data_IF_186075154880
#
_entry.id   IF_186075154880
#
_cell.length_a   1.000
_cell.length_b   1.000
_cell.length_c   1.000
_cell.angle_alpha   90.00
_cell.angle_beta   90.00
_cell.angle_gamma   90.00
#
_symmetry.space_group_name_H-M   'P 1'
#
loop_
_entity.id
_entity.type
_entity.pdbx_description
1 polymer ?
#
# COMPACT_ATOMS: atom_id res chain seq x y z
N UNK A 1 0.19 -31.65 -13.65
CA UNK A 1 -0.04 -30.48 -14.34
C UNK A 1 0.84 -29.40 -13.55
N UNK A 2 1.20 -28.81 -14.08
CA UNK A 2 2.48 -27.55 -13.65
C UNK A 2 1.74 -26.04 -13.37
N UNK A 3 1.89 -25.87 -12.23
CA UNK A 3 0.66 -24.85 -12.07
C UNK A 3 1.93 -23.80 -11.50
N UNK A 4 1.79 -23.03 -12.24
CA UNK A 4 2.79 -21.71 -12.07
C UNK A 4 1.67 -20.01 -11.50
N UNK A 5 2.33 -19.34 -10.87
CA UNK A 5 1.73 -17.63 -10.93
C UNK A 5 2.38 -16.75 -11.62
N UNK A 6 1.29 -16.07 -12.38
CA UNK A 6 1.76 -14.89 -13.38
C UNK A 6 1.44 -13.61 -12.62
N UNK A 7 1.60 -12.46 -13.18
CA UNK A 7 1.91 -11.14 -12.47
C UNK A 7 1.63 -10.18 -14.12
N UNK A 8 0.92 -9.09 -13.84
CA UNK A 8 0.48 -8.27 -14.91
C UNK A 8 1.39 -7.16 -15.20
N UNK A 9 2.37 -7.54 -14.11
CA UNK A 9 3.68 -6.39 -14.51
C UNK A 9 4.77 -7.15 -15.04
N UNK A 10 4.67 -8.00 -14.77
CA UNK A 10 5.73 -9.40 -15.06
C UNK A 10 5.48 -9.64 -16.66
N UNK A 11 7.24 -9.84 -17.70
CA UNK A 11 6.91 -10.06 -18.87
C UNK A 11 7.50 -11.61 -18.74
N UNK A 12 7.38 -12.34 -17.50
CA UNK A 12 7.60 -13.71 -17.36
C UNK A 12 7.28 -14.52 -16.09
N UNK A 13 7.68 -15.80 -16.01
CA UNK A 13 7.50 -16.72 -14.59
C UNK A 13 7.87 -16.15 -13.45
N UNK A 14 6.82 -15.62 -12.69
CA UNK A 14 6.99 -14.56 -11.29
C UNK A 14 8.65 -15.92 -10.33
N UNK A 15 8.74 -16.72 -10.61
CA UNK A 15 9.74 -17.63 -9.95
C UNK A 15 10.41 -16.77 -10.61
N UNK A 16 11.08 -16.07 -11.48
CA UNK A 16 12.40 -15.51 -11.64
C UNK A 16 12.54 -14.13 -11.02
N UNK A 17 11.31 -13.86 -9.99
CA UNK A 17 11.86 -13.04 -8.89
C UNK A 17 12.56 -13.62 -7.24
N UNK A 18 13.91 -13.05 -6.72
CA UNK A 18 14.45 -13.70 -6.02
C UNK A 18 13.04 -14.23 -4.29
N UNK A 19 12.78 -13.09 -4.04
CA UNK A 19 11.49 -13.08 -3.39
C UNK A 19 10.53 -13.54 -3.39
N UNK A 20 10.43 -14.07 -4.72
CA UNK A 20 9.08 -15.32 -4.46
C UNK A 20 8.66 -16.31 -4.50
N UNK A 21 8.04 -17.13 -3.99
CA UNK A 21 7.87 -18.63 -3.98
C UNK A 21 6.53 -19.05 -3.89
N UNK A 22 6.19 -20.29 -4.34
CA UNK A 22 5.27 -20.85 -4.19
C UNK A 22 5.37 -21.69 -3.24
N UNK A 23 4.54 -21.37 -2.08
CA UNK A 23 4.05 -22.68 -1.18
C UNK A 23 3.35 -23.78 -1.95
N UNK A 24 3.92 -25.18 -1.44
CA UNK A 24 3.11 -26.25 -2.05
C UNK A 24 1.97 -27.16 -1.16
N UNK A 25 0.99 -27.09 -0.68
CA UNK A 25 0.51 -28.14 0.35
C UNK A 25 -0.39 -29.20 -0.14
N UNK A 26 0.61 -30.27 -0.33
CA UNK A 26 0.02 -31.23 -1.81
C UNK A 26 -1.27 -32.23 -1.09
N UNK A 27 -1.15 -32.41 0.51
CA UNK A 27 -2.45 -33.18 1.02
C UNK A 27 -3.80 -32.74 0.31
N UNK A 28 -3.85 -31.14 0.36
CA UNK A 28 -4.86 -30.87 -0.20
C UNK A 28 -5.34 -29.81 -1.15
N UNK A 29 -3.89 -30.14 -2.23
CA UNK A 29 -3.91 -29.65 -3.78
C UNK A 29 -3.87 -27.96 -3.64
N UNK A 30 -3.11 -26.94 -2.57
CA UNK A 30 -3.12 -25.98 -2.64
C UNK A 30 -1.47 -25.40 -3.08
N UNK A 31 -1.73 -24.56 -3.57
CA UNK A 31 -0.51 -23.79 -4.48
C UNK A 31 -0.40 -22.45 -4.22
N UNK A 32 -0.15 -21.91 -3.48
CA UNK A 32 -0.12 -20.88 -3.06
C UNK A 32 1.31 -19.41 -3.70
N UNK A 33 1.42 -18.29 -3.77
CA UNK A 33 2.00 -17.35 -3.87
C UNK A 33 2.77 -16.61 -2.36
N UNK A 34 3.84 -16.51 -2.13
CA UNK A 34 4.64 -15.89 -1.11
C UNK A 34 5.39 -15.15 -1.77
N UNK A 35 5.50 -13.73 -1.40
CA UNK A 35 6.35 -12.77 -1.36
C UNK A 35 6.58 -12.46 -0.06
N UNK A 36 7.91 -12.38 0.22
CA UNK A 36 9.25 -11.73 1.18
C UNK A 36 9.31 -10.11 1.16
N UNK A 37 9.42 -9.63 1.81
CA UNK A 37 9.88 -8.34 1.73
C UNK A 37 9.53 -7.55 0.78
N UNK A 38 7.83 -7.52 0.82
CA UNK A 38 6.78 -6.44 -0.39
C UNK A 38 6.83 -5.32 -0.41
N UNK A 39 7.12 -4.96 -1.54
CA UNK A 39 7.67 -3.78 -2.46
C UNK A 39 6.51 -3.13 -3.23
N UNK A 40 6.58 -1.89 -3.45
CA UNK A 40 5.71 -1.40 -4.15
C UNK A 40 5.79 -1.78 -5.45
N UNK A 41 6.75 -2.16 -5.97
CA UNK A 41 6.54 -3.05 -7.61
C UNK A 41 5.55 -4.51 -7.70
N UNK A 42 5.48 -5.02 -5.76
CA UNK A 42 4.61 -5.91 -6.28
C UNK A 42 3.21 -5.59 -6.13
N UNK A 43 3.02 -4.45 -6.21
CA UNK A 43 1.14 -3.86 -6.03
C UNK A 43 0.72 -4.34 -7.57
N UNK A 44 0.10 -5.79 -7.75
CA UNK A 44 -0.38 -6.34 -9.17
C UNK A 44 -1.32 -6.78 -8.76
N UNK A 45 -2.07 -7.43 -10.30
CA UNK A 45 -2.69 -8.44 -10.18
C UNK A 45 -2.42 -9.87 -10.45
N UNK A 46 -2.75 -10.48 -9.65
CA UNK A 46 -1.80 -12.15 -10.19
C UNK A 46 -3.17 -13.18 -10.33
N UNK A 47 -2.73 -13.94 -11.04
CA UNK A 47 -3.35 -15.00 -11.59
C UNK A 47 -2.29 -16.74 -11.67
N UNK A 48 -3.39 -17.44 -10.85
CA UNK A 48 -3.09 -19.00 -11.56
C UNK A 48 -3.14 -19.77 -12.70
N UNK A 49 -1.88 -20.29 -13.33
CA UNK A 49 -2.22 -20.52 -14.17
C UNK A 49 -1.32 -22.21 -15.00
N UNK A 50 -2.72 -22.48 -15.22
CA UNK A 50 -1.79 -24.14 -16.06
C UNK A 50 -1.84 -24.19 -17.41
N UNK A 51 -0.42 -23.86 -18.10
CA UNK A 51 -0.79 -23.39 -19.36
C UNK A 51 -1.02 -24.52 -20.21
N UNK A 52 -0.38 -26.42 -19.74
CA UNK A 52 -0.66 -26.79 -20.59
C UNK A 52 -2.47 -27.47 -20.90
N UNK A 53 -2.96 -26.83 -20.23
CA UNK A 53 -4.57 -27.26 -19.32
C UNK A 53 -5.25 -25.96 -19.97
N UNK A 54 -4.53 -25.18 -20.30
CA UNK A 54 -5.39 -24.10 -20.45
C UNK A 54 -6.20 -23.09 -19.46
N UNK A 55 -5.67 -23.38 -18.26
CA UNK A 55 -6.56 -22.89 -17.25
C UNK A 55 -6.40 -22.11 -16.33
N UNK A 56 -7.12 -20.61 -16.62
CA UNK A 56 -6.59 -19.75 -14.99
C UNK A 56 -7.51 -19.48 -14.27
N UNK A 57 -6.82 -18.74 -12.93
CA UNK A 57 -8.06 -18.71 -12.25
C UNK A 57 -8.31 -17.39 -12.12
N UNK A 58 -9.69 -17.35 -11.21
CA UNK A 58 -9.81 -15.30 -10.97
C UNK A 58 -8.45 -14.79 -10.90
N UNK A 59 -8.70 -13.66 -11.34
CA UNK A 59 -7.21 -12.44 -10.84
C UNK A 59 -7.52 -12.30 -9.31
N UNK A 60 -6.22 -12.30 -8.94
CA UNK A 60 -6.16 -11.61 -7.26
C UNK A 60 -5.14 -10.31 -6.96
N UNK A 61 -5.76 -9.63 -6.74
CA UNK A 61 -5.30 -8.08 -6.07
C UNK A 61 -4.43 -8.08 -5.23
N UNK A 62 -3.21 -7.87 -5.27
CA UNK A 62 -2.42 -7.86 -4.02
C UNK A 62 -2.13 -5.86 -4.05
N UNK A 63 -2.27 -5.35 -2.85
CA UNK A 63 -2.04 -4.06 -2.88
C UNK A 63 -1.39 -3.88 -1.62
N UNK A 64 0.22 -3.42 -2.12
CA UNK A 64 0.74 -2.97 -1.47
C UNK A 64 0.80 -1.71 -0.60
N UNK A 65 0.73 -1.25 1.00
CA UNK A 65 0.66 -0.30 1.71
C UNK A 65 2.09 0.14 2.42
N UNK A 66 1.72 1.56 2.09
CA UNK A 66 2.33 2.32 2.37
C UNK A 66 2.39 3.20 3.49
N UNK A 67 2.82 2.93 5.14
CA UNK A 67 2.53 3.70 6.17
C UNK A 67 3.31 5.70 5.59
N UNK A 68 2.41 6.68 6.16
CA UNK A 68 2.52 8.07 5.70
C UNK A 68 3.73 8.05 6.52
N UNK A 69 4.34 9.56 6.11
CA UNK A 69 5.68 10.13 7.06
C UNK A 69 4.70 10.51 8.38
N UNK A 70 5.65 10.78 9.18
CA UNK A 70 5.49 11.78 10.44
C UNK A 70 4.73 13.19 10.19
N UNK A 71 3.35 13.36 10.36
CA UNK A 71 2.89 14.85 10.07
C UNK A 71 3.39 15.90 10.43
N UNK A 72 3.54 16.75 9.83
CA UNK A 72 4.49 18.19 9.46
C UNK A 72 3.64 19.09 9.70
N UNK A 73 3.46 20.20 10.44
CA UNK A 73 2.56 21.55 10.47
C UNK A 73 3.82 22.38 10.05
N UNK A 74 3.66 23.01 8.90
CA UNK A 74 4.71 23.88 7.92
C UNK A 74 4.83 25.24 8.93
N UNK A 75 6.43 24.97 9.20
CA UNK A 75 6.18 26.43 10.66
C UNK A 75 6.58 26.09 11.42
N UNK A 76 6.80 25.10 12.11
CA UNK A 76 6.52 24.36 13.50
C UNK A 76 8.36 23.92 13.45
N UNK A 77 9.03 24.17 14.68
CA UNK A 77 8.42 24.27 15.86
C UNK A 77 8.28 25.64 16.57
N UNK A 78 8.68 26.65 15.90
CA UNK A 78 8.27 28.60 16.48
C UNK A 78 7.28 28.54 15.50
N UNK A 79 6.03 29.31 15.66
CA UNK A 79 4.63 29.82 14.71
C UNK A 79 4.36 31.31 15.66
N UNK A 80 4.61 32.46 15.25
CA UNK A 80 4.75 33.39 15.80
C UNK A 80 3.19 33.73 15.09
N UNK A 81 2.32 33.89 16.22
CA UNK A 81 0.51 34.38 15.68
C UNK A 81 0.46 35.59 16.48
N UNK A 82 -0.39 36.81 15.94
CA UNK A 82 -0.69 37.47 16.42
C UNK A 82 -2.10 36.79 17.25
N UNK A 83 -2.70 37.36 18.55
CA UNK A 83 -3.82 37.37 19.10
C UNK A 83 -5.13 38.43 18.32
N UNK A 84 -6.12 37.29 17.96
CA UNK A 84 -7.12 38.07 17.69
C UNK A 84 -7.06 38.21 16.01
N UNK A 85 -6.37 37.05 15.17
CA UNK A 85 -6.36 37.19 14.00
C UNK A 85 -6.40 35.67 13.69
N UNK A 86 -7.67 35.47 12.22
CA UNK A 86 -7.07 34.23 11.65
C UNK A 86 -6.00 33.95 11.36
N UNK A 87 -5.57 32.40 11.43
CA UNK A 87 -4.44 32.17 10.85
C UNK A 87 -4.26 30.21 10.29
N UNK A 88 -4.32 30.13 8.82
CA UNK A 88 -3.89 28.84 8.08
C UNK A 88 -2.77 28.25 8.27
N UNK A 89 -3.64 27.07 9.38
CA UNK A 89 -2.02 26.40 9.40
C UNK A 89 -2.16 25.16 8.01
N UNK A 90 -1.08 24.71 8.01
CA UNK A 90 -0.87 23.62 6.76
C UNK A 90 0.07 22.63 7.82
N UNK A 91 -0.50 21.04 7.51
CA UNK A 91 -0.17 20.12 7.59
C UNK A 91 -0.15 19.10 6.63
N UNK A 92 1.03 18.30 6.65
CA UNK A 92 1.45 17.49 5.53
C UNK A 92 1.99 16.23 5.28
N UNK A 93 1.63 15.22 5.19
CA UNK A 93 2.29 14.08 5.43
C UNK A 93 2.58 13.47 4.15
N UNK A 94 3.56 12.76 3.66
CA UNK A 94 3.97 12.39 2.58
C UNK A 94 4.15 10.80 2.18
N UNK A 95 4.31 9.78 0.94
CA UNK A 95 4.54 8.49 0.85
C UNK A 95 3.58 7.70 0.88
N UNK A 96 2.42 8.13 1.83
CA UNK A 96 1.19 7.33 1.97
C UNK A 96 0.50 6.37 0.66
N UNK A 97 0.21 5.30 1.07
CA UNK A 97 -0.69 4.75 -0.03
C UNK A 97 -1.57 3.45 0.54
N UNK A 98 -3.08 3.59 0.93
CA UNK A 98 -3.46 4.82 0.61
C UNK A 98 -3.29 6.49 0.84
N UNK A 99 -4.10 7.13 0.10
CA UNK A 99 -3.84 8.72 0.58
C UNK A 99 -3.82 8.58 2.67
N UNK A 100 -3.38 9.14 2.97
CA UNK A 100 -2.90 9.63 4.85
C UNK A 100 -4.52 10.81 4.92
N UNK A 101 -4.95 10.01 6.12
CA UNK A 101 -6.33 11.00 7.03
C UNK A 101 -5.33 11.85 7.99
N UNK A 102 -5.23 13.20 7.81
CA UNK A 102 -4.98 13.95 8.72
C UNK A 102 -6.31 14.18 9.93
N UNK A 103 -5.64 14.48 10.95
CA UNK A 103 -6.71 15.06 11.90
C UNK A 103 -6.18 16.20 12.38
N UNK A 104 -6.62 17.20 12.62
CA UNK A 104 -6.57 18.46 13.85
C UNK A 104 -6.83 18.44 14.76
N UNK A 105 -5.71 18.46 15.56
CA UNK A 105 -6.15 18.52 17.38
C UNK A 105 -5.78 19.44 17.83
N UNK A 106 -6.26 20.72 18.67
CA UNK A 106 -5.66 21.65 19.94
C UNK A 106 -6.02 20.84 21.46
N UNK A 107 -5.17 20.93 21.94
CA UNK A 107 -4.71 19.94 23.73
C UNK A 107 -5.98 18.93 23.33
N UNK A 108 -5.70 18.00 22.45
CA UNK A 108 -6.33 16.99 22.56
C UNK A 108 -7.81 16.95 21.75
N UNK A 109 -8.16 18.29 21.57
CA UNK A 109 -9.50 18.41 21.22
C UNK A 109 -9.70 18.89 19.79
N UNK A 110 -10.62 18.05 18.93
CA UNK A 110 -10.87 18.05 17.62
C UNK A 110 -10.84 19.56 17.72
N UNK A 111 -10.34 19.99 16.22
CA UNK A 111 -10.63 21.53 15.53
C UNK A 111 -11.56 21.56 14.60
N UNK A 112 -12.37 22.29 15.21
CA UNK A 112 -13.96 22.66 14.29
C UNK A 112 -13.37 23.52 13.14
N UNK A 113 -13.72 23.10 11.97
CA UNK A 113 -13.12 24.10 10.36
C UNK A 113 -11.54 23.88 10.54
N UNK A 114 -11.40 22.15 10.51
CA UNK A 114 -10.72 21.79 9.64
C UNK A 114 -10.95 21.26 8.65
N UNK A 115 -9.98 21.29 7.43
CA UNK A 115 -10.47 20.80 5.92
C UNK A 115 -9.20 19.84 5.94
N UNK A 116 -9.43 18.37 5.51
CA UNK A 116 -8.18 17.30 5.50
C UNK A 116 -8.56 17.17 3.62
N UNK A 117 -7.48 17.82 2.82
CA UNK A 117 -7.41 17.73 1.54
C UNK A 117 -6.37 16.46 1.38
N UNK A 118 -6.99 15.56 0.51
CA UNK A 118 -5.77 14.30 -0.07
C UNK A 118 -5.05 14.82 -1.38
#
# INVERSE_FOLDING_TARGET
MDWHWASERASGPVLAWPRYRVLRVIDVGQYSLEISAAELSDDSLYECQATEAALRSRRAKLTVLIPPDDPVIEGFPEILLRANVSYNLSCVSHGAKPLAIIEWKRDGVALEGAFSTT
#
